data_IF_019986399691
#
_entry.id   IF_019986399691
#
_cell.length_a   1.000
_cell.length_b   1.000
_cell.length_c   1.000
_cell.angle_alpha   90.00
_cell.angle_beta   90.00
_cell.angle_gamma   90.00
#
_symmetry.space_group_name_H-M   'P 1'
#
loop_
_entity.id
_entity.type
_entity.pdbx_description
1 polymer ?
#
# COMPACT_ATOMS: atom_id res chain seq x y z
N UNK A 1 10.85 -18.68 2.02
CA UNK A 1 11.43 -20.38 2.41
C UNK A 1 13.25 -19.88 1.77
N UNK A 2 13.52 -19.73 0.89
CA UNK A 2 14.77 -19.46 0.52
C UNK A 2 15.82 -18.33 0.88
N UNK A 3 15.41 -17.27 1.16
CA UNK A 3 15.38 -15.66 1.81
C UNK A 3 16.39 -15.80 3.11
N UNK A 4 15.28 -16.61 3.67
CA UNK A 4 15.50 -16.65 5.32
C UNK A 4 16.58 -18.19 5.61
N UNK A 5 16.64 -19.16 4.67
CA UNK A 5 17.68 -19.98 5.06
C UNK A 5 18.88 -19.57 4.35
N UNK A 6 18.68 -18.73 3.05
CA UNK A 6 20.18 -17.90 2.56
C UNK A 6 20.93 -17.08 3.70
N UNK A 7 20.27 -16.74 4.66
CA UNK A 7 20.33 -15.86 5.46
C UNK A 7 20.79 -16.00 6.92
N UNK A 8 20.49 -17.51 7.23
CA UNK A 8 20.98 -18.01 8.17
C UNK A 8 22.39 -18.89 7.99
N UNK A 9 22.71 -19.54 6.45
CA UNK A 9 23.89 -19.93 5.63
C UNK A 9 24.93 -19.24 6.30
N UNK A 10 24.77 -17.43 5.88
CA UNK A 10 25.85 -16.66 6.33
C UNK A 10 26.72 -15.83 7.33
N UNK A 11 25.82 -17.43 8.59
CA UNK A 11 26.93 -16.82 10.01
C UNK A 11 26.37 -15.25 10.47
N UNK A 12 25.89 -14.24 9.74
CA UNK A 12 24.98 -13.00 10.57
C UNK A 12 24.41 -12.97 11.41
N UNK A 13 24.62 -12.79 12.54
CA UNK A 13 23.69 -12.51 13.74
C UNK A 13 22.43 -11.21 13.62
N UNK A 14 21.34 -11.66 12.56
CA UNK A 14 20.41 -10.48 12.41
C UNK A 14 19.73 -10.58 13.78
N UNK A 15 19.53 -9.08 14.00
CA UNK A 15 18.62 -8.56 15.13
C UNK A 15 17.32 -9.16 15.03
N UNK A 16 16.71 -9.65 16.45
CA UNK A 16 15.84 -9.96 16.66
C UNK A 16 14.51 -9.38 15.94
N UNK A 17 14.88 -8.21 16.15
CA UNK A 17 13.67 -7.40 15.46
C UNK A 17 13.25 -7.29 14.32
N UNK A 18 14.57 -7.14 13.42
CA UNK A 18 14.32 -7.71 11.96
C UNK A 18 13.77 -8.74 11.14
N UNK A 19 14.29 -10.15 12.37
CA UNK A 19 13.36 -11.13 11.90
C UNK A 19 11.97 -11.04 12.22
N UNK A 20 11.70 -10.50 13.36
CA UNK A 20 10.32 -10.34 14.02
C UNK A 20 9.22 -9.57 12.85
N UNK A 21 10.17 -8.22 12.18
CA UNK A 21 9.35 -7.64 11.50
C UNK A 21 9.27 -8.20 10.21
N UNK A 22 10.13 -8.69 9.39
CA UNK A 22 10.04 -9.50 8.49
C UNK A 22 9.17 -10.71 8.10
N UNK A 23 8.76 -11.55 9.90
CA UNK A 23 8.24 -12.57 9.66
C UNK A 23 6.48 -12.00 10.28
N UNK A 24 5.95 -10.74 10.63
CA UNK A 24 4.87 -9.89 10.90
C UNK A 24 4.51 -9.55 9.19
N UNK A 25 5.36 -9.12 8.65
CA UNK A 25 5.14 -8.09 7.18
C UNK A 25 4.62 -9.09 6.67
N UNK A 26 5.29 -10.29 6.48
CA UNK A 26 5.28 -11.78 5.39
C UNK A 26 3.99 -12.12 5.75
N UNK A 27 3.66 -12.41 6.90
CA UNK A 27 1.98 -12.83 7.73
C UNK A 27 1.11 -11.95 7.30
N UNK A 28 1.08 -10.62 7.58
CA UNK A 28 0.52 -9.22 7.26
C UNK A 28 -0.38 -9.68 5.33
N UNK A 29 0.97 -9.57 4.38
CA UNK A 29 0.50 -9.75 3.28
C UNK A 29 -0.36 -11.00 2.65
N UNK A 30 0.25 -12.31 3.55
CA UNK A 30 -0.32 -13.56 3.15
C UNK A 30 -1.91 -13.48 3.71
N UNK A 31 -1.81 -12.92 4.65
CA UNK A 31 -3.33 -12.26 5.05
C UNK A 31 -4.56 -11.69 4.48
N UNK A 32 -3.36 -10.84 3.44
CA UNK A 32 -4.23 -9.95 2.35
C UNK A 32 -5.23 -11.05 1.30
N UNK A 33 -4.59 -12.16 1.17
CA UNK A 33 -4.60 -12.68 -0.20
C UNK A 33 -5.72 -13.69 -0.16
N UNK A 34 -6.63 -13.64 1.53
CA UNK A 34 -7.66 -14.26 1.88
C UNK A 34 -8.71 -13.88 2.11
N UNK A 35 -8.16 -12.20 2.29
CA UNK A 35 -9.86 -10.94 2.37
C UNK A 35 -10.53 -11.06 1.17
N UNK A 36 -11.92 -11.20 1.21
CA UNK A 36 -13.03 -10.88 0.28
C UNK A 36 -13.41 -9.89 1.06
N UNK A 37 -13.17 -8.90 0.12
CA UNK A 37 -13.78 -7.62 0.52
C UNK A 37 -15.43 -7.43 0.04
N UNK A 38 -15.85 -6.94 0.91
CA UNK A 38 -17.40 -6.85 1.29
C UNK A 38 -17.26 -4.96 0.22
N UNK A 39 -18.96 -5.14 -0.53
CA UNK A 39 -19.19 -3.80 -0.96
C UNK A 39 -19.37 -2.76 -0.06
N UNK A 40 -18.84 -1.42 -0.03
CA UNK A 40 -19.42 0.18 0.72
C UNK A 40 -19.73 0.94 -0.22
N UNK A 41 -21.04 1.50 0.53
CA UNK A 41 -21.81 2.44 -0.20
C UNK A 41 -21.65 3.52 0.00
N UNK A 42 -19.96 4.16 1.03
CA UNK A 42 -19.85 5.62 1.17
C UNK A 42 -18.64 5.96 0.37
N UNK A 43 -18.77 7.30 0.44
CA UNK A 43 -17.10 7.61 -0.11
C UNK A 43 -15.94 7.59 0.21
N UNK A 44 -15.39 6.76 -0.75
CA UNK A 44 -13.55 6.59 -0.61
C UNK A 44 -13.05 7.11 -1.85
N UNK A 45 -11.54 7.57 -1.15
CA UNK A 45 -10.93 8.55 -1.67
C UNK A 45 -9.55 7.95 -1.69
N UNK A 46 -9.37 7.34 -2.85
CA UNK A 46 -7.45 6.29 -3.21
C UNK A 46 -6.59 7.53 -3.89
N UNK A 47 -5.83 7.68 -2.68
CA UNK A 47 -4.42 8.30 -3.04
C UNK A 47 -3.36 7.19 -4.06
N UNK A 48 -3.27 7.45 -5.35
CA UNK A 48 -2.60 6.73 -5.97
C UNK A 48 -1.15 6.93 -6.20
N UNK A 49 -0.28 5.98 -5.96
CA UNK A 49 1.18 6.56 -6.37
C UNK A 49 1.12 6.14 -7.82
N UNK A 50 2.25 5.93 -8.92
CA UNK A 50 2.29 5.46 -10.04
C UNK A 50 2.66 4.09 -9.89
N UNK A 51 3.32 3.73 -8.96
CA UNK A 51 4.12 2.32 -9.32
C UNK A 51 4.29 1.55 -7.69
N UNK A 52 4.37 0.28 -7.57
CA UNK A 52 4.81 -0.47 -6.56
C UNK A 52 6.38 -0.09 -6.66
N UNK A 53 7.30 -0.33 -5.58
CA UNK A 53 8.44 -0.29 -5.16
C UNK A 53 9.66 -1.22 -5.70
N UNK A 54 10.24 -1.54 -6.18
CA UNK A 54 11.08 -2.61 -6.89
C UNK A 54 10.99 -3.75 -6.35
N UNK A 55 11.35 -3.75 -4.97
CA UNK A 55 11.73 -5.11 -4.04
C UNK A 55 9.80 -5.78 -3.63
N UNK A 56 8.94 -5.04 -3.52
CA UNK A 56 7.51 -5.41 -3.32
C UNK A 56 6.93 -6.34 -4.88
N UNK A 57 7.84 -5.82 -6.06
CA UNK A 57 7.30 -6.25 -7.29
C UNK A 57 7.98 -7.78 -7.44
N UNK A 58 9.41 -7.41 -6.78
CA UNK A 58 10.38 -9.03 -6.84
C UNK A 58 9.35 -9.84 -6.08
N UNK A 59 8.72 -9.85 -4.82
CA UNK A 59 8.36 -10.45 -3.83
C UNK A 59 6.94 -10.81 -4.83
N UNK A 60 5.96 -9.76 -4.65
CA UNK A 60 4.78 -10.44 -5.56
C UNK A 60 4.76 -10.08 -7.06
N UNK A 61 4.73 -10.53 -7.99
CA UNK A 61 4.79 -10.17 -9.30
C UNK A 61 3.55 -9.46 -9.76
N UNK A 62 2.23 -9.81 -9.57
CA UNK A 62 1.09 -9.28 -9.33
C UNK A 62 1.27 -8.00 -9.40
N UNK A 63 2.14 -7.32 -8.29
CA UNK A 63 2.34 -5.78 -8.24
C UNK A 63 2.82 -5.11 -9.17
N UNK A 64 3.38 -6.01 -10.43
CA UNK A 64 3.83 -4.83 -11.26
C UNK A 64 2.39 -3.95 -12.58
N UNK A 65 1.41 -4.51 -12.41
CA UNK A 65 0.83 -4.63 -12.95
C UNK A 65 -1.01 -3.76 -12.28
N UNK A 66 -1.67 -2.84 -12.70
CA UNK A 66 -2.48 -2.15 -11.51
C UNK A 66 -3.52 -1.25 -12.43
N UNK A 67 -4.95 -1.59 -12.16
CA UNK A 67 -5.84 -1.35 -12.66
C UNK A 67 -5.83 0.59 -12.47
N UNK A 68 -6.90 0.82 -13.11
CA UNK A 68 -6.40 2.45 -13.16
C UNK A 68 -7.69 2.73 -11.69
N UNK A 69 -8.45 1.68 -11.44
CA UNK A 69 -9.01 2.73 -9.62
C UNK A 69 -8.27 1.53 -8.78
N UNK A 70 -7.44 0.93 -9.08
CA UNK A 70 -6.67 0.04 -7.97
C UNK A 70 -7.20 -1.38 -7.72
N UNK A 71 -8.49 -1.58 -8.41
CA UNK A 71 -9.60 -2.58 -8.23
C UNK A 71 -10.20 -2.53 -7.12
N UNK A 72 -10.49 -1.24 -6.82
CA UNK A 72 -11.65 -1.29 -6.33
C UNK A 72 -13.30 -0.52 -6.55
N UNK A 73 -13.03 -0.47 -7.69
CA UNK A 73 -14.56 0.48 -8.53
C UNK A 73 -15.30 -0.80 -8.45
N UNK A 74 -15.05 -1.85 -8.22
CA UNK A 74 -15.79 -3.34 -7.84
C UNK A 74 -16.92 -3.11 -7.02
N UNK A 75 -16.30 -2.83 -5.77
CA UNK A 75 -16.48 -2.67 -4.17
C UNK A 75 -16.99 -1.33 -3.87
N UNK A 76 -16.45 -0.43 -4.49
CA UNK A 76 -17.36 1.08 -4.07
C UNK A 76 -17.76 1.92 -5.31
N UNK A 77 -19.08 2.11 -4.71
CA UNK A 77 -19.36 2.90 -5.81
C UNK A 77 -18.92 4.30 -5.57
N UNK A 78 -18.51 5.12 -5.04
CA UNK A 78 -18.22 6.77 -4.84
C UNK A 78 -17.21 6.39 -4.50
N UNK A 79 -15.96 6.19 -5.58
CA UNK A 79 -14.67 6.13 -5.57
C UNK A 79 -14.09 7.16 -6.31
N UNK A 80 -13.30 7.79 -5.06
CA UNK A 80 -12.58 8.63 -6.00
C UNK A 80 -11.25 8.59 -5.95
N UNK A 81 -10.50 8.83 -7.76
CA UNK A 81 -8.81 8.26 -7.57
C UNK A 81 -8.45 9.43 -7.96
N UNK A 82 -7.10 9.82 -6.63
CA UNK A 82 -6.74 10.94 -7.02
C UNK A 82 -4.83 10.36 -7.16
N UNK A 83 -4.28 10.78 -8.51
CA UNK A 83 -3.05 10.37 -8.45
C UNK A 83 -1.78 11.72 -7.93
N UNK A 84 -0.85 10.66 -7.27
CA UNK A 84 -0.32 11.70 -6.90
C UNK A 84 1.01 11.60 -7.17
N UNK A 85 1.30 10.76 -7.93
CA UNK A 85 2.86 10.33 -8.44
C UNK A 85 3.59 9.48 -7.20
N UNK A 86 4.96 8.91 -8.29
CA UNK A 86 6.33 8.56 -7.26
C UNK A 86 5.70 6.86 -6.86
N UNK A 87 6.53 6.19 -6.44
CA UNK A 87 6.10 4.87 -5.59
C UNK A 87 5.62 5.10 -4.02
N UNK A 88 5.18 3.48 -4.46
CA UNK A 88 4.00 3.04 -2.94
C UNK A 88 4.83 3.26 -1.84
N UNK A 89 6.16 3.81 -1.56
CA UNK A 89 6.91 3.79 0.12
C UNK A 89 6.96 5.53 -0.38
N UNK A 90 7.49 5.76 -1.25
CA UNK A 90 7.57 7.26 -1.18
C UNK A 90 6.23 8.23 -1.31
N UNK A 91 5.11 7.72 -1.21
CA UNK A 91 3.76 8.63 -0.99
C UNK A 91 3.67 9.15 -0.01
N UNK A 92 4.17 8.73 1.13
CA UNK A 92 4.40 8.79 2.25
C UNK A 92 5.02 10.25 2.63
N UNK A 93 5.88 10.51 2.07
CA UNK A 93 7.33 11.68 2.28
C UNK A 93 7.10 12.64 1.45
N UNK A 94 7.61 13.99 1.78
CA UNK A 94 8.08 15.03 1.15
C UNK A 94 8.20 14.48 -0.51
N UNK A 95 7.99 15.37 -2.12
CA UNK A 95 7.11 16.19 -1.68
C UNK A 95 5.29 15.53 -1.81
N UNK A 96 5.45 14.41 -2.40
CA UNK A 96 4.36 13.92 -2.35
C UNK A 96 3.15 14.07 -1.13
N UNK A 97 3.27 13.57 -0.18
CA UNK A 97 2.56 13.78 1.13
C UNK A 97 1.83 15.53 0.84
N UNK A 98 2.54 16.57 0.51
CA UNK A 98 1.73 17.97 0.35
C UNK A 98 0.53 17.70 -0.53
N UNK A 99 0.80 16.85 -1.52
CA UNK A 99 -0.69 16.74 -2.69
C UNK A 99 -1.78 16.21 -1.69
N UNK A 100 -1.75 14.90 -0.88
CA UNK A 100 -2.44 14.35 -0.03
C UNK A 100 -3.19 15.42 0.76
N UNK A 101 -2.13 16.00 1.68
CA UNK A 101 -2.97 16.98 2.75
C UNK A 101 -3.48 18.09 2.03
N UNK A 102 -3.19 18.44 1.14
CA UNK A 102 -3.71 19.75 0.44
C UNK A 102 -5.12 19.47 -0.04
N UNK A 103 -5.46 17.57 -0.67
CA UNK A 103 -6.47 17.32 -1.12
C UNK A 103 -7.40 17.31 0.33
N UNK A 104 -6.99 15.97 1.06
CA UNK A 104 -7.59 15.98 2.35
C UNK A 104 -8.42 17.34 3.17
N UNK A 105 -7.66 17.98 3.16
CA UNK A 105 -7.25 19.11 4.21
C UNK A 105 -8.88 20.35 3.60
N UNK A 106 -9.17 20.09 1.82
CA UNK A 106 -10.26 20.75 1.47
C UNK A 106 -10.97 19.78 1.61
N UNK A 107 -11.37 18.55 1.71
CA UNK A 107 -12.37 17.55 1.95
C UNK A 107 -12.91 17.52 3.03
N UNK A 108 -11.61 17.65 3.98
CA UNK A 108 -12.08 17.73 5.68
C UNK A 108 -13.25 18.98 6.06
N UNK A 109 -12.76 20.16 5.50
CA UNK A 109 -13.32 21.67 5.61
C UNK A 109 -14.55 21.62 4.48
N UNK A 110 -15.13 20.58 3.52
CA UNK A 110 -16.16 20.76 3.13
C UNK A 110 -17.13 19.90 3.96
N UNK A 111 -16.39 18.76 4.65
CA UNK A 111 -17.13 17.64 5.64
C UNK A 111 -17.64 19.09 6.83
N UNK A 112 -16.72 19.29 7.54
CA UNK A 112 -16.96 20.32 8.76
C UNK A 112 -18.09 21.79 8.44
N UNK A 113 -17.84 22.29 7.56
CA UNK A 113 -18.66 23.07 6.57
C UNK A 113 -20.26 22.92 6.41
N UNK A 114 -20.37 21.71 6.83
CA UNK A 114 -21.98 21.15 6.22
C UNK A 114 -22.57 21.20 7.59
#
# INVERSE_FOLDING_TARGET
KILMDLLKMSGAKIPGGIIEHQRTSWLENRALQAVQPATYDGKVVLYLADRYHDDAIALEPAYKTRQPDGGWGEFVSDLEVVKIGGDHIQIVDEPYISKIAADLTKKLAEIDGT
#
